data_IF_395161225163
#
_entry.id   IF_395161225163
#
_cell.length_a   1.000
_cell.length_b   1.000
_cell.length_c   1.000
_cell.angle_alpha   90.00
_cell.angle_beta   90.00
_cell.angle_gamma   90.00
#
_symmetry.space_group_name_H-M   'P 1'
#
loop_
_entity.id
_entity.type
_entity.pdbx_description
1 polymer ?
#
# COMPACT_ATOMS: atom_id res chain seq x y z
N UNK A 1 -0.11 -20.46 3.28
CA UNK A 1 0.01 -19.71 4.68
C UNK A 1 -0.72 -18.27 4.27
N UNK A 2 -1.59 -18.21 5.13
CA UNK A 2 -2.77 -17.27 5.46
C UNK A 2 -2.26 -15.25 5.85
N UNK A 3 -2.88 -14.66 4.86
CA UNK A 3 -2.73 -12.97 5.58
C UNK A 3 -3.39 -13.34 6.57
N UNK A 4 -2.71 -12.60 7.77
CA UNK A 4 -3.37 -12.36 8.93
C UNK A 4 -3.50 -10.86 8.98
N UNK A 5 -4.86 -10.14 9.38
CA UNK A 5 -5.30 -8.71 9.04
C UNK A 5 -5.91 -8.70 10.68
N UNK A 6 -5.47 -7.77 10.91
CA UNK A 6 -5.80 -6.70 12.18
C UNK A 6 -5.98 -5.26 11.58
N UNK A 7 -7.41 -5.15 12.05
CA UNK A 7 -8.53 -3.72 12.37
C UNK A 7 -8.52 -3.30 13.16
N UNK A 8 -7.95 -2.32 13.09
CA UNK A 8 -8.44 -1.21 14.43
C UNK A 8 -8.74 0.37 13.68
N UNK A 9 -9.47 1.04 14.84
CA UNK A 9 -9.74 2.15 14.90
C UNK A 9 -9.00 3.47 15.94
N UNK A 10 -8.79 4.47 15.21
CA UNK A 10 -7.65 5.41 15.97
C UNK A 10 -8.78 6.62 15.50
N UNK A 11 -9.25 7.38 16.42
CA UNK A 11 -10.36 8.72 16.30
C UNK A 11 -11.27 8.47 15.16
N UNK A 12 -11.07 9.04 13.65
CA UNK A 12 -11.93 8.99 12.81
C UNK A 12 -10.99 7.70 11.76
N UNK A 13 -9.66 7.41 11.90
CA UNK A 13 -8.91 6.88 10.84
C UNK A 13 -9.01 5.26 11.26
N UNK A 14 -8.91 4.57 10.16
CA UNK A 14 -8.77 3.11 9.93
C UNK A 14 -7.20 2.81 10.26
N UNK A 15 -6.83 1.96 11.30
CA UNK A 15 -5.75 1.16 11.53
C UNK A 15 -5.14 -0.29 11.04
N UNK A 16 -4.69 -0.44 9.58
CA UNK A 16 -4.67 -1.80 9.03
C UNK A 16 -3.45 -2.41 9.49
N UNK A 17 -3.69 -3.20 10.20
CA UNK A 17 -2.31 -4.51 11.04
C UNK A 17 -1.75 -5.57 9.94
N UNK A 18 -1.27 -5.89 9.09
CA UNK A 18 -1.04 -6.94 8.30
C UNK A 18 0.24 -7.36 9.13
N UNK A 19 -0.01 -9.09 9.30
CA UNK A 19 1.15 -9.74 9.72
C UNK A 19 0.95 -10.98 8.21
N UNK A 20 2.63 -10.43 7.93
CA UNK A 20 2.35 -11.46 6.56
C UNK A 20 3.87 -12.07 6.48
N UNK A 21 4.08 -13.23 5.57
CA UNK A 21 5.28 -13.98 5.50
C UNK A 21 6.25 -12.73 5.32
N UNK A 22 8.17 -13.02 6.10
CA UNK A 22 8.85 -12.06 5.64
C UNK A 22 9.50 -11.94 3.87
N UNK A 23 9.02 -13.09 3.36
CA UNK A 23 9.21 -13.75 2.00
C UNK A 23 8.54 -12.40 1.23
N UNK A 24 7.48 -12.57 1.53
CA UNK A 24 6.09 -11.39 0.66
C UNK A 24 6.29 -10.40 1.05
N UNK A 25 6.62 -9.65 1.95
CA UNK A 25 7.14 -8.57 2.60
C UNK A 25 8.08 -7.92 2.21
N UNK A 26 9.29 -8.83 1.68
CA UNK A 26 10.61 -8.35 1.03
C UNK A 26 10.25 -8.45 -0.59
N UNK A 27 9.16 -8.92 -1.03
CA UNK A 27 9.18 -9.24 -2.57
C UNK A 27 8.33 -8.03 -2.92
N UNK A 28 7.42 -7.82 -2.06
CA UNK A 28 6.81 -5.92 -1.97
C UNK A 28 7.57 -4.93 -1.93
N UNK A 29 8.55 -4.79 -0.71
CA UNK A 29 9.00 -3.84 -0.96
C UNK A 29 10.09 -3.72 -1.84
N UNK A 30 10.78 -4.71 -2.61
CA UNK A 30 11.54 -4.64 -3.48
C UNK A 30 10.77 -4.08 -5.05
N UNK A 31 9.62 -4.88 -5.21
CA UNK A 31 8.54 -4.46 -6.06
C UNK A 31 8.54 -2.53 -5.95
N UNK A 32 7.82 -2.12 -4.93
CA UNK A 32 7.68 -0.63 -4.34
C UNK A 32 9.05 0.24 -4.78
N UNK A 33 10.16 -0.65 -4.52
CA UNK A 33 11.61 0.48 -4.52
C UNK A 33 11.84 0.13 -6.16
N UNK A 34 12.20 -0.69 -6.97
CA UNK A 34 12.13 -0.70 -8.41
C UNK A 34 11.16 0.22 -9.13
N UNK A 35 10.01 0.86 -8.70
CA UNK A 35 9.07 1.52 -9.29
C UNK A 35 9.53 2.68 -9.14
N UNK A 36 9.87 3.15 -7.77
CA UNK A 36 10.23 4.44 -6.99
C UNK A 36 11.55 4.70 -8.13
N UNK A 37 12.78 3.70 -8.06
CA UNK A 37 13.81 3.88 -9.05
C UNK A 37 13.63 4.18 -9.99
N UNK A 38 12.95 3.37 -10.76
CA UNK A 38 12.40 3.75 -12.52
C UNK A 38 11.60 4.98 -12.89
N UNK A 39 10.94 5.73 -11.37
CA UNK A 39 10.53 6.98 -11.68
C UNK A 39 11.48 7.80 -11.31
N UNK A 40 12.25 7.68 -10.60
CA UNK A 40 13.41 8.78 -10.16
C UNK A 40 12.88 9.09 -9.31
N UNK A 41 11.83 8.51 -8.65
CA UNK A 41 11.76 10.18 -7.28
C UNK A 41 12.27 8.63 -5.62
N UNK A 42 12.92 9.56 -4.84
CA UNK A 42 13.63 9.31 -3.75
C UNK A 42 12.54 9.13 -2.56
N UNK A 43 12.25 7.83 -1.96
CA UNK A 43 11.26 7.74 -0.93
C UNK A 43 11.79 6.95 -0.06
N UNK A 44 11.44 7.13 1.16
CA UNK A 44 11.84 6.97 2.70
C UNK A 44 11.35 5.81 2.63
N UNK A 45 10.16 5.40 2.71
CA UNK A 45 9.44 4.11 2.37
C UNK A 45 8.66 4.00 1.45
N UNK A 46 9.41 3.15 0.09
CA UNK A 46 8.91 2.84 -0.94
C UNK A 46 7.65 2.15 -0.65
N UNK A 47 7.44 1.11 0.08
CA UNK A 47 5.90 0.08 -0.21
C UNK A 47 5.04 1.07 0.68
N UNK A 48 5.23 1.59 1.72
CA UNK A 48 4.12 2.40 2.64
C UNK A 48 3.38 3.57 1.41
N UNK A 49 4.54 4.49 0.33
CA UNK A 49 4.59 5.20 -0.44
C UNK A 49 3.59 4.29 -1.62
N UNK A 50 3.86 3.66 -1.76
CA UNK A 50 2.89 2.60 -2.79
C UNK A 50 1.50 2.51 -2.40
N UNK A 51 1.58 2.18 -1.27
CA UNK A 51 -0.06 1.27 -0.94
C UNK A 51 -0.75 2.69 -1.10
N UNK A 52 -0.27 4.29 -0.42
CA UNK A 52 -0.83 5.38 0.00
C UNK A 52 -0.98 6.07 -1.64
N UNK A 53 -0.15 6.15 -2.50
CA UNK A 53 -0.68 6.40 -3.96
C UNK A 53 -1.54 5.34 -4.58
N UNK A 54 -1.66 4.03 -4.36
CA UNK A 54 -2.71 3.08 -4.90
C UNK A 54 -4.21 3.64 -4.79
N UNK A 55 -4.16 4.03 -2.56
CA UNK A 55 -5.66 4.14 -2.70
C UNK A 55 -6.03 5.56 -3.18
N UNK A 56 -5.02 6.53 -3.12
CA UNK A 56 -5.66 8.20 -3.98
C UNK A 56 -5.58 7.71 -5.48
N UNK A 57 -5.31 6.72 -5.98
CA UNK A 57 -5.79 6.29 -7.72
C UNK A 57 -7.33 5.89 -7.14
N UNK A 58 -7.73 5.26 -6.48
CA UNK A 58 -8.50 4.46 -5.85
C UNK A 58 -9.66 5.34 -5.69
N UNK A 59 -9.33 6.60 -4.64
CA UNK A 59 -10.30 7.62 -4.97
C UNK A 59 -10.23 8.79 -6.10
N UNK A 60 -9.58 8.69 -6.77
CA UNK A 60 -9.62 9.44 -8.01
C UNK A 60 -10.59 8.74 -9.05
N UNK A 61 -10.47 7.67 -8.71
CA UNK A 61 -11.73 7.19 -9.76
C UNK A 61 -13.30 6.67 -9.15
N UNK A 62 -13.39 7.16 -8.01
CA UNK A 62 -15.04 6.66 -7.10
C UNK A 62 -15.50 7.77 -7.90
N UNK A 63 -15.56 8.85 -9.14
CA UNK A 63 -16.00 9.28 -9.94
C UNK A 63 -16.94 8.13 -10.81
N UNK A 64 -16.10 6.98 -11.32
CA UNK A 64 -16.98 6.36 -12.32
C UNK A 64 -18.19 5.54 -11.76
N UNK A 65 -19.26 6.41 -12.21
CA UNK A 65 -20.46 6.07 -11.31
C UNK A 65 -20.37 3.92 -12.84
N UNK A 66 -20.95 3.27 -11.95
CA UNK A 66 -21.17 1.88 -12.67
C UNK A 66 -22.30 2.36 -13.39
N UNK A 67 -22.30 2.47 -15.27
CA UNK A 67 -23.08 2.81 -16.14
C UNK A 67 -23.49 1.52 -16.68
#
# INVERSE_FOLDING_TARGET
>A
MGLKVKVGLEGENVVIMLVVPIKDYELAHRGASLVYRCSGVQVKNPLARYIAESLRYLESIRGCRDT
#
